data_IF_809714661051
#
_entry.id   IF_809714661051
#
_cell.length_a   1.000
_cell.length_b   1.000
_cell.length_c   1.000
_cell.angle_alpha   90.00
_cell.angle_beta   90.00
_cell.angle_gamma   90.00
#
_symmetry.space_group_name_H-M   'P 1'
#
loop_
_entity.id
_entity.type
_entity.pdbx_description
1 polymer ?
#
# COMPACT_ATOMS: atom_id res chain seq x y z
N UNK A 1 2.18 11.75 -9.01
CA UNK A 1 3.67 10.98 -7.93
C UNK A 1 3.95 10.38 -8.24
N UNK A 2 5.42 10.27 -7.99
CA UNK A 2 6.45 9.16 -8.07
C UNK A 2 7.10 8.82 -6.99
N UNK A 3 7.34 7.73 -6.61
CA UNK A 3 7.51 7.14 -5.94
C UNK A 3 9.14 7.42 -5.17
N UNK A 4 9.74 8.26 -4.65
CA UNK A 4 11.33 8.60 -4.44
C UNK A 4 12.03 7.72 -3.70
N UNK A 5 11.29 7.14 -2.54
CA UNK A 5 12.38 5.80 -1.63
C UNK A 5 11.14 5.39 -1.55
N UNK A 6 12.07 4.06 -0.51
CA UNK A 6 11.55 2.97 -0.19
C UNK A 6 10.73 3.29 1.65
N UNK A 7 9.34 3.10 1.80
CA UNK A 7 8.84 3.65 2.63
C UNK A 7 7.84 1.94 3.18
N UNK A 8 7.29 1.82 4.61
CA UNK A 8 6.78 1.06 4.74
C UNK A 8 5.52 1.52 5.81
N UNK A 9 4.66 0.84 5.56
CA UNK A 9 3.44 1.64 6.86
C UNK A 9 2.50 0.06 7.03
N UNK A 10 1.67 0.10 8.35
CA UNK A 10 1.14 -0.62 8.89
C UNK A 10 2.57 -1.73 9.59
N UNK A 11 1.50 -2.64 10.13
CA UNK A 11 2.23 -4.26 11.29
C UNK A 11 2.03 -5.87 10.55
N UNK A 12 2.75 -6.20 11.09
CA UNK A 12 2.26 -7.19 11.36
C UNK A 12 1.42 -8.17 12.36
N UNK A 13 1.01 -7.58 12.91
CA UNK A 13 0.14 -8.13 14.01
C UNK A 13 -1.59 -8.59 13.45
N UNK A 14 -2.03 -8.81 13.94
CA UNK A 14 -3.44 -9.75 13.65
C UNK A 14 -4.41 -8.89 13.31
N UNK A 15 -5.00 -8.80 11.69
CA UNK A 15 -6.09 -7.74 11.35
C UNK A 15 -5.85 -6.89 11.01
N UNK A 16 -4.01 -7.10 10.54
CA UNK A 16 -3.49 -5.99 9.65
C UNK A 16 -2.37 -6.27 9.02
N UNK A 17 -2.08 -4.62 8.27
CA UNK A 17 -1.25 -5.88 6.88
C UNK A 17 -0.20 -4.47 6.94
N UNK A 18 1.11 -4.83 6.40
CA UNK A 18 2.37 -4.32 6.19
C UNK A 18 2.59 -4.06 4.44
N UNK A 19 2.91 -2.61 4.21
CA UNK A 19 2.81 -2.42 2.77
C UNK A 19 4.01 -1.56 3.01
N UNK A 20 4.69 -2.30 1.79
CA UNK A 20 5.79 -1.87 1.55
C UNK A 20 6.23 -1.24 0.18
N UNK A 21 6.39 0.20 0.07
CA UNK A 21 6.36 0.85 -1.21
C UNK A 21 7.30 1.34 -1.98
N UNK A 22 8.55 0.72 -3.31
CA UNK A 22 9.40 1.11 -3.64
C UNK A 22 9.64 1.28 -4.97
N UNK A 23 10.39 1.94 -5.63
CA UNK A 23 10.13 2.57 -7.11
C UNK A 23 10.21 1.38 -8.04
N UNK A 24 9.21 1.20 -9.10
CA UNK A 24 9.63 0.61 -9.92
C UNK A 24 9.03 1.92 -11.97
N UNK A 25 9.24 1.11 -12.31
CA UNK A 25 9.32 1.48 -13.88
C UNK A 25 8.67 0.86 -14.65
N UNK A 26 8.04 -0.09 -14.23
CA UNK A 26 7.08 -0.59 -15.15
C UNK A 26 5.59 -1.12 -14.61
N UNK A 27 4.89 0.34 -14.25
CA UNK A 27 3.63 -0.03 -13.63
C UNK A 27 3.94 0.09 -12.04
N UNK A 28 2.20 -0.98 -11.77
CA UNK A 28 2.36 -1.21 -10.61
C UNK A 28 2.76 -2.77 -9.96
N UNK A 29 3.17 -2.93 -9.52
CA UNK A 29 3.16 -4.62 -9.56
C UNK A 29 3.10 -4.89 -7.60
N UNK A 30 2.41 -5.88 -7.62
CA UNK A 30 2.24 -6.18 -6.32
C UNK A 30 2.38 -7.72 -5.24
N UNK A 31 3.41 -8.11 -4.75
CA UNK A 31 3.53 -8.98 -4.40
C UNK A 31 3.16 -9.36 -2.81
N UNK A 32 2.38 -9.82 -2.83
CA UNK A 32 1.13 -10.19 -1.39
C UNK A 32 1.97 -11.52 -0.87
N UNK A 33 1.74 -11.71 0.09
CA UNK A 33 1.72 -12.53 1.24
C UNK A 33 0.77 -12.68 2.03
N UNK A 34 -0.24 -13.58 2.32
CA UNK A 34 -1.49 -13.75 2.83
C UNK A 34 -1.87 -14.95 3.02
N UNK A 35 -2.30 -15.72 4.16
CA UNK A 35 -2.72 -17.05 4.53
C UNK A 35 -4.09 -17.08 3.68
N UNK A 36 -4.86 -16.24 3.06
CA UNK A 36 -6.52 -15.90 2.55
C UNK A 36 -5.76 -15.48 0.83
N UNK A 37 -5.31 -15.24 0.51
CA UNK A 37 -4.57 -14.72 -0.74
C UNK A 37 -5.71 -15.66 -1.74
N UNK A 38 -5.28 -16.87 -1.90
CA UNK A 38 -5.75 -17.74 -2.82
C UNK A 38 -7.40 -17.48 -2.94
N UNK A 39 -8.55 -16.95 -1.70
CA UNK A 39 -9.48 -16.11 -1.55
C UNK A 39 -9.74 -15.09 -1.76
N UNK A 40 -9.01 -13.97 -1.08
CA UNK A 40 -8.73 -12.87 -1.53
C UNK A 40 -7.85 -11.97 -2.00
N UNK A 41 -7.15 -12.22 -2.72
CA UNK A 41 -5.78 -11.95 -3.00
C UNK A 41 -6.06 -10.95 -4.07
N UNK A 42 -7.27 -11.27 -4.86
CA UNK A 42 -7.36 -10.41 -6.15
C UNK A 42 -8.28 -8.74 -5.53
N UNK A 43 -9.07 -9.05 -4.03
CA UNK A 43 -9.44 -7.91 -3.45
C UNK A 43 -8.58 -6.96 -3.18
N UNK A 44 -7.92 -7.73 -2.19
CA UNK A 44 -6.45 -7.28 -1.24
C UNK A 44 -5.83 -6.70 -2.60
N UNK A 45 -5.08 -7.00 -3.76
CA UNK A 45 -4.47 -6.51 -4.93
C UNK A 45 -5.45 -4.97 -5.90
N UNK A 46 -6.47 -5.14 -5.63
CA UNK A 46 -7.66 -4.24 -6.14
C UNK A 46 -7.98 -3.40 -5.29
N UNK A 47 -7.76 -2.94 -3.95
CA UNK A 47 -7.97 -2.23 -3.03
C UNK A 47 -6.21 -1.27 -3.17
N UNK A 48 -5.34 -1.88 -2.80
CA UNK A 48 -4.13 -1.22 -3.10
C UNK A 48 -3.63 -0.64 -4.45
N UNK A 49 -4.11 -1.11 -5.51
CA UNK A 49 -4.37 -0.46 -6.75
C UNK A 49 -5.07 0.80 -7.11
N UNK A 50 -6.27 0.57 -6.28
CA UNK A 50 -7.16 1.55 -6.30
C UNK A 50 -6.80 2.76 -5.95
N UNK A 51 -6.06 2.49 -4.36
CA UNK A 51 -5.38 3.58 -3.76
C UNK A 51 -4.74 4.17 -4.17
N UNK A 52 -3.70 3.34 -4.91
CA UNK A 52 -2.01 3.57 -5.44
C UNK A 52 -2.97 4.96 -6.62
N UNK A 53 -3.76 4.49 -7.41
CA UNK A 53 -4.11 5.37 -8.89
C UNK A 53 -5.08 6.57 -7.90
N UNK A 54 -5.49 6.64 -6.82
CA UNK A 54 -6.55 7.32 -6.44
C UNK A 54 -5.34 9.16 -5.94
N UNK A 55 -3.99 8.75 -5.62
CA UNK A 55 -3.14 9.25 -5.43
C UNK A 55 -2.31 9.83 -6.53
N UNK A 56 -2.23 9.40 -8.01
CA UNK A 56 -1.45 9.73 -8.71
C UNK A 56 -0.57 9.09 -9.28
N UNK A 57 -0.22 7.75 -8.64
CA UNK A 57 0.77 6.59 -8.58
C UNK A 57 0.81 5.79 -9.48
N UNK A 58 1.29 5.98 -10.93
CA UNK A 58 1.41 5.37 -11.36
C UNK A 58 1.78 4.10 -11.84
N UNK A 59 3.43 4.03 -11.21
CA UNK A 59 4.73 3.16 -11.19
C UNK A 59 4.86 3.04 -9.78
N UNK A 60 5.17 1.82 -8.79
CA UNK A 60 5.32 1.97 -7.96
C UNK A 60 5.57 -0.07 -7.81
N UNK A 61 6.22 -0.43 -6.69
CA UNK A 61 6.34 -1.92 -6.49
C UNK A 61 6.11 -1.82 -4.96
N UNK A 62 5.16 -2.85 -4.72
CA UNK A 62 4.28 -3.04 -3.59
C UNK A 62 4.74 -4.38 -2.86
N UNK A 63 5.18 -4.57 -2.00
CA UNK A 63 4.99 -5.31 -1.22
C UNK A 63 3.99 -5.71 0.08
N UNK A 64 3.19 -6.58 0.21
CA UNK A 64 2.35 -6.09 1.02
C UNK A 64 2.22 -7.64 2.06
N UNK A 65 2.24 -7.63 2.94
CA UNK A 65 2.25 -8.92 3.93
C UNK A 65 0.78 -8.63 4.98
N UNK A 66 -0.26 -9.29 4.80
CA UNK A 66 -1.41 -9.38 5.07
C UNK A 66 -1.91 -10.58 5.95
N UNK A 67 -2.38 -9.75 7.26
CA UNK A 67 -2.67 -10.57 8.49
C UNK A 67 -3.89 -10.75 8.91
N UNK A 68 -5.17 -10.93 7.70
CA UNK A 68 -6.16 -10.57 7.68
C UNK A 68 -6.75 -9.46 7.70
N UNK A 69 -6.13 -8.73 6.93
CA UNK A 69 -6.53 -6.95 7.10
C UNK A 69 -8.40 -6.54 6.53
N UNK A 70 -8.73 -5.97 6.81
CA UNK A 70 -9.99 -5.82 5.99
C UNK A 70 -9.72 -4.00 5.25
N UNK A 71 -10.93 -3.92 4.00
CA UNK A 71 -10.51 -3.40 3.33
C UNK A 71 -10.34 -1.61 3.74
N UNK A 72 -11.00 -1.11 5.10
CA UNK A 72 -10.72 -0.05 5.33
C UNK A 72 -9.68 -0.17 6.42
N UNK A 73 -8.64 -0.95 6.64
CA UNK A 73 -7.40 -0.87 7.17
C UNK A 73 -6.47 -0.67 5.84
N UNK A 74 -6.56 -1.71 4.72
CA UNK A 74 -5.72 -1.66 3.42
C UNK A 74 -5.55 -0.60 2.95
N UNK A 75 -6.74 0.36 3.10
CA UNK A 75 -6.81 1.41 1.92
C UNK A 75 -5.83 2.78 3.05
N UNK A 76 -5.79 2.85 4.21
CA UNK A 76 -5.19 3.89 4.46
C UNK A 76 -3.56 3.19 5.14
N UNK A 77 -3.30 2.21 5.35
CA UNK A 77 -1.83 1.42 5.12
C UNK A 77 -1.47 2.37 4.04
N UNK A 78 -1.71 1.76 2.42
CA UNK A 78 -1.59 1.93 1.50
C UNK A 78 -1.17 3.82 1.07
N UNK A 79 -1.96 4.03 1.44
CA UNK A 79 -1.69 5.78 1.45
C UNK A 79 -0.84 6.36 2.38
N UNK A 80 -0.82 5.82 3.89
CA UNK A 80 0.63 5.55 4.35
C UNK A 80 2.02 5.79 3.89
N UNK A 81 1.78 4.41 3.22
CA UNK A 81 3.11 4.08 2.71
C UNK A 81 3.53 4.78 1.43
N UNK A 82 2.72 5.13 0.49
CA UNK A 82 2.76 6.03 -0.84
C UNK A 82 3.24 7.41 -0.25
N UNK A 83 2.31 8.08 0.56
CA UNK A 83 3.22 9.46 1.37
C UNK A 83 4.58 9.38 1.84
N UNK A 84 5.01 8.44 2.56
CA UNK A 84 5.84 8.43 2.69
C UNK A 84 6.68 7.75 1.97
N UNK A 85 6.72 7.37 0.80
CA UNK A 85 7.70 6.78 -0.43
C UNK A 85 7.55 7.66 -1.08
N UNK A 86 6.67 9.14 -1.47
CA UNK A 86 6.97 10.31 -2.19
C UNK A 86 7.53 11.23 -1.91
N UNK A 87 7.40 11.42 -0.76
CA UNK A 87 8.10 12.11 0.19
C UNK A 87 7.31 13.23 0.76
N UNK A 88 5.88 13.23 1.00
CA UNK A 88 5.06 14.04 1.27
C UNK A 88 4.88 13.64 2.82
N UNK A 89 5.38 12.93 3.14
CA UNK A 89 4.48 12.49 4.56
C UNK A 89 5.47 13.34 5.93
N UNK A 90 6.03 14.25 5.89
CA UNK A 90 6.40 15.18 6.55
C UNK A 90 5.23 16.76 6.03
N UNK A 91 4.19 16.79 5.69
CA UNK A 91 3.00 17.48 5.47
C UNK A 91 2.12 16.91 6.38
N UNK A 92 1.48 17.87 6.90
CA UNK A 92 0.39 17.24 7.82
C UNK A 92 -1.00 16.92 7.15
N UNK A 93 -0.70 15.79 6.49
CA UNK A 93 -1.99 14.71 5.55
C UNK A 93 -2.82 13.98 6.37
N UNK A 94 -2.73 14.19 7.70
CA UNK A 94 -3.52 13.41 8.42
C UNK A 94 -5.38 13.58 8.50
N UNK A 95 -5.31 15.12 7.62
CA UNK A 95 -6.38 15.63 7.62
C UNK A 95 -7.58 14.67 6.27
N UNK A 96 -6.65 14.30 5.64
CA UNK A 96 -7.28 13.36 4.08
C UNK A 96 -7.74 12.08 4.78
N UNK A 97 -7.66 11.41 6.20
CA UNK A 97 -7.83 10.50 6.49
C UNK A 97 -9.09 10.20 7.79
#
# INVERSE_FOLDING_TARGET
>A
MEIKSTAIAGTLESSDIQITISKNDNGIEIDLDSDVSKIFGKQIKKVITSSLNSLGIENAKVKAVDQGALDCVIKPRTFAAAQRATGTAEEPVWEVF
#
